data_IF_313831565301
#
_entry.id   IF_313831565301
#
_cell.length_a   1.000
_cell.length_b   1.000
_cell.length_c   1.000
_cell.angle_alpha   90.00
_cell.angle_beta   90.00
_cell.angle_gamma   90.00
#
_symmetry.space_group_name_H-M   'P 1'
#
loop_
_entity.id
_entity.type
_entity.pdbx_description
1 polymer ?
#
# COMPACT_ATOMS: atom_id res chain seq x y z
N UNK A 1 -33.16 17.76 -9.62
CA UNK A 1 -32.56 17.48 -8.67
C UNK A 1 -30.56 17.17 -8.97
N UNK A 2 -30.20 17.80 -7.76
CA UNK A 2 -28.70 17.58 -8.36
C UNK A 2 -28.33 16.61 -7.19
N UNK A 3 -27.17 15.54 -8.21
CA UNK A 3 -26.58 14.08 -7.42
C UNK A 3 -24.90 14.18 -7.00
N UNK A 4 -25.08 14.00 -5.91
CA UNK A 4 -23.53 14.10 -5.50
C UNK A 4 -22.33 12.98 -5.95
N UNK A 5 -21.08 12.34 -5.77
CA UNK A 5 -20.84 11.15 -6.36
C UNK A 5 -19.35 11.22 -6.24
N UNK A 6 -18.43 10.14 -5.53
CA UNK A 6 -17.46 9.80 -5.15
C UNK A 6 -17.14 9.02 -6.62
N UNK A 7 -15.70 9.62 -7.08
CA UNK A 7 -15.22 8.92 -8.09
C UNK A 7 -14.05 8.65 -7.63
N UNK A 8 -13.36 7.17 -8.20
CA UNK A 8 -12.09 6.89 -8.19
C UNK A 8 -11.78 6.56 -9.53
N UNK A 9 -10.98 7.26 -9.98
CA UNK A 9 -10.53 6.83 -11.75
C UNK A 9 -8.93 6.80 -11.75
N UNK A 10 -8.73 5.65 -12.60
CA UNK A 10 -7.18 5.94 -13.08
C UNK A 10 -7.21 6.34 -14.36
N UNK A 11 -5.91 6.88 -14.45
CA UNK A 11 -5.63 7.41 -15.85
C UNK A 11 -3.61 6.89 -16.60
N UNK A 12 -4.05 5.86 -17.25
CA UNK A 12 -3.19 5.25 -17.86
C UNK A 12 -2.49 5.89 -19.09
N UNK A 13 -0.92 6.44 -18.92
CA UNK A 13 -0.61 7.37 -19.80
C UNK A 13 1.06 6.34 -20.31
N UNK A 14 0.76 6.57 -21.35
CA UNK A 14 2.00 6.14 -22.44
C UNK A 14 2.97 7.50 -22.40
N UNK A 15 3.58 7.86 -22.14
CA UNK A 15 4.35 9.13 -22.69
C UNK A 15 6.17 8.99 -22.71
N UNK A 16 6.20 9.78 -24.16
CA UNK A 16 7.33 10.31 -24.20
C UNK A 16 7.37 11.61 -23.27
N UNK A 17 8.58 11.72 -22.78
CA UNK A 17 9.00 12.69 -21.74
C UNK A 17 8.80 14.03 -22.51
N UNK A 18 7.68 14.99 -21.20
CA UNK A 18 8.63 16.26 -20.82
C UNK A 18 8.17 17.16 -20.04
N UNK A 19 8.70 18.09 -18.87
CA UNK A 19 8.47 18.44 -17.69
C UNK A 19 8.32 19.53 -17.66
N UNK A 20 7.42 20.56 -17.12
CA UNK A 20 7.51 21.74 -16.10
C UNK A 20 6.32 21.96 -15.16
N UNK A 21 6.89 22.36 -14.11
CA UNK A 21 6.93 22.77 -12.73
C UNK A 21 5.51 24.65 -12.88
N UNK A 22 5.03 23.99 -11.88
CA UNK A 22 4.19 25.66 -10.96
C UNK A 22 3.66 25.19 -9.66
N UNK A 23 4.11 26.43 -8.20
CA UNK A 23 3.67 25.97 -7.24
C UNK A 23 2.20 26.55 -6.97
N UNK A 24 1.66 26.34 -5.51
CA UNK A 24 0.61 27.69 -4.81
C UNK A 24 0.55 27.93 -3.64
N UNK A 25 0.25 29.08 -3.30
CA UNK A 25 1.02 29.36 -1.68
C UNK A 25 -0.79 28.89 -0.49
N UNK A 26 -0.24 29.14 0.77
CA UNK A 26 -1.10 28.68 1.52
C UNK A 26 -2.85 29.96 2.13
N UNK A 27 -3.43 29.67 2.80
CA UNK A 27 -3.16 29.81 4.28
C UNK A 27 -3.79 28.60 5.24
N UNK A 28 -3.40 29.31 6.50
CA UNK A 28 -3.95 29.63 8.10
C UNK A 28 -5.04 28.86 8.53
N UNK A 29 -4.39 27.98 9.90
CA UNK A 29 -5.63 27.97 11.21
C UNK A 29 -6.77 28.55 11.53
N UNK A 30 -7.38 27.29 12.38
CA UNK A 30 -7.95 27.54 13.39
C UNK A 30 -8.53 26.40 14.35
N UNK A 31 -8.49 26.49 16.27
CA UNK A 31 -8.39 26.22 17.20
C UNK A 31 -9.93 25.67 17.60
N UNK A 32 -10.05 24.94 18.63
CA UNK A 32 -10.73 24.49 19.60
C UNK A 32 -11.86 23.64 19.91
N UNK A 33 -11.70 22.85 21.11
CA UNK A 33 -10.87 22.46 21.95
C UNK A 33 -11.39 20.86 22.17
N UNK A 34 -10.55 20.90 23.74
CA UNK A 34 -10.97 19.47 24.37
C UNK A 34 -11.88 19.09 24.65
N UNK A 35 -12.41 17.68 25.23
CA UNK A 35 -13.75 17.14 26.16
C UNK A 35 -12.79 15.60 26.68
N UNK A 36 -13.09 15.40 27.83
CA UNK A 36 -12.76 14.04 28.84
C UNK A 36 -13.53 13.35 28.77
N UNK A 37 -13.28 11.97 28.48
CA UNK A 37 -14.37 10.71 28.75
C UNK A 37 -13.99 10.08 30.08
N UNK A 38 -14.47 10.04 30.69
CA UNK A 38 -14.01 9.12 32.02
C UNK A 38 -14.43 8.00 31.75
N UNK A 39 -13.37 6.75 32.03
CA UNK A 39 -13.21 5.36 32.09
C UNK A 39 -14.50 4.42 32.93
N UNK A 40 -14.70 3.60 32.55
CA UNK A 40 -15.66 2.80 32.87
C UNK A 40 -15.49 1.04 32.41
N UNK A 41 -14.56 0.30 33.60
CA UNK A 41 -14.01 -0.68 33.06
C UNK A 41 -15.20 -1.85 33.11
N UNK A 42 -14.94 -2.46 32.15
CA UNK A 42 -16.09 -3.74 31.87
C UNK A 42 -15.43 -5.01 32.00
N UNK A 43 -15.70 -5.95 32.55
CA UNK A 43 -15.71 -7.38 33.22
C UNK A 43 -14.88 -7.70 31.95
N UNK A 44 -14.09 -9.02 32.37
CA UNK A 44 -13.06 -9.68 31.19
C UNK A 44 -13.70 -10.99 30.77
N UNK A 45 -14.70 -10.67 29.82
CA UNK A 45 -15.02 -11.71 29.09
C UNK A 45 -13.38 -12.38 28.65
N UNK A 46 -13.44 -14.14 28.44
CA UNK A 46 -11.81 -14.21 27.85
C UNK A 46 -12.13 -13.78 25.72
N UNK A 47 -11.10 -13.23 25.75
CA UNK A 47 -11.25 -12.62 24.48
C UNK A 47 -10.77 -13.95 22.95
N UNK A 48 -11.87 -13.84 22.01
CA UNK A 48 -12.05 -14.74 21.37
C UNK A 48 -10.21 -14.30 20.77
N UNK A 49 -9.66 -15.57 19.96
CA UNK A 49 -8.17 -15.68 19.67
C UNK A 49 -7.95 -14.62 18.56
N UNK A 50 -7.68 -13.81 18.62
CA UNK A 50 -7.03 -12.54 17.13
C UNK A 50 -6.80 -13.48 16.00
N UNK A 51 -7.93 -13.13 15.14
CA UNK A 51 -7.10 -13.58 13.97
C UNK A 51 -6.88 -12.67 13.24
N UNK A 52 -5.76 -12.85 12.01
CA UNK A 52 -5.33 -11.85 10.84
C UNK A 52 -6.92 -11.68 10.00
N UNK A 53 -6.51 -10.50 9.33
CA UNK A 53 -7.42 -10.22 8.59
C UNK A 53 -7.43 -11.30 7.31
N UNK A 54 -8.42 -12.07 6.75
CA UNK A 54 -7.92 -12.65 5.43
C UNK A 54 -7.73 -12.46 4.42
N UNK A 55 -7.15 -11.26 4.02
CA UNK A 55 -6.59 -11.30 2.93
C UNK A 55 -5.23 -11.11 2.78
N UNK A 56 -4.32 -11.58 4.16
CA UNK A 56 -3.35 -11.63 4.52
C UNK A 56 -3.20 -13.13 4.34
N UNK A 57 -2.17 -13.29 3.52
CA UNK A 57 -0.92 -14.54 3.36
C UNK A 57 -0.66 -15.44 4.53
N UNK A 58 -0.63 -16.51 4.77
CA UNK A 58 0.05 -16.84 5.45
C UNK A 58 1.39 -16.69 5.98
N UNK A 59 1.37 -16.29 7.57
CA UNK A 59 2.44 -15.99 8.35
C UNK A 59 2.49 -16.19 9.82
N UNK A 60 4.06 -15.64 10.38
CA UNK A 60 4.96 -16.35 11.79
C UNK A 60 5.00 -17.71 11.39
N UNK A 61 5.28 -18.48 12.50
CA UNK A 61 5.60 -19.85 12.53
C UNK A 61 4.35 -20.78 12.47
N UNK A 62 3.26 -20.28 12.14
CA UNK A 62 2.23 -21.32 11.61
C UNK A 62 2.32 -21.62 10.40
N UNK A 63 3.19 -20.42 9.32
CA UNK A 63 3.24 -20.71 7.91
C UNK A 63 4.92 -21.30 8.07
N UNK A 64 5.77 -21.19 8.81
CA UNK A 64 6.92 -21.53 8.91
C UNK A 64 8.19 -20.33 8.45
N UNK A 65 7.57 -18.90 8.95
CA UNK A 65 8.64 -17.93 8.65
C UNK A 65 9.42 -17.92 9.60
N UNK A 66 10.54 -17.27 8.98
CA UNK A 66 11.86 -16.59 9.87
C UNK A 66 11.37 -15.22 10.45
N UNK A 67 11.36 -15.11 12.03
CA UNK A 67 10.83 -14.51 12.47
C UNK A 67 12.04 -13.23 13.02
N UNK A 68 12.03 -11.86 12.74
CA UNK A 68 12.94 -11.07 13.54
C UNK A 68 12.01 -9.74 14.41
N UNK A 69 12.43 -10.30 15.88
CA UNK A 69 12.06 -9.43 17.00
C UNK A 69 12.77 -7.86 17.32
N UNK A 70 12.12 -7.08 17.18
CA UNK A 70 12.90 -5.74 17.33
C UNK A 70 13.63 -5.47 18.27
N UNK A 71 14.76 -5.09 18.28
CA UNK A 71 16.01 -5.00 18.79
C UNK A 71 16.27 -3.63 19.64
N UNK A 72 16.17 -2.71 19.16
CA UNK A 72 16.04 -1.12 19.06
C UNK A 72 16.81 -0.72 18.71
N UNK A 73 17.44 -0.57 17.46
CA UNK A 73 17.98 0.11 16.78
C UNK A 73 17.99 0.17 15.27
N UNK A 74 18.12 1.16 14.68
CA UNK A 74 17.85 1.31 12.92
C UNK A 74 18.09 0.01 12.26
N UNK A 75 17.60 -0.78 12.36
CA UNK A 75 18.25 -2.07 11.54
C UNK A 75 17.68 -2.73 10.54
N UNK A 76 18.27 -3.41 9.90
CA UNK A 76 17.61 -4.49 8.75
C UNK A 76 18.30 -6.00 8.17
N UNK A 77 17.67 -6.75 7.81
CA UNK A 77 17.63 -7.70 7.91
C UNK A 77 18.29 -7.86 6.06
N UNK A 78 19.25 -8.23 6.25
CA UNK A 78 19.52 -8.88 4.24
C UNK A 78 18.94 -10.34 4.29
N UNK A 79 18.23 -10.53 2.59
CA UNK A 79 17.22 -11.74 2.81
C UNK A 79 17.98 -12.22 1.14
N UNK A 80 18.83 -13.40 0.86
CA UNK A 80 18.65 -14.14 -0.24
C UNK A 80 17.64 -14.53 -0.99
N UNK A 81 17.53 -13.96 -2.10
CA UNK A 81 16.02 -14.72 -2.45
C UNK A 81 16.35 -16.01 -3.41
N UNK A 82 15.93 -16.89 -3.10
CA UNK A 82 15.68 -18.40 -3.79
C UNK A 82 15.51 -18.02 -5.39
N UNK A 83 14.63 -17.18 -5.93
CA UNK A 83 14.51 -16.64 -6.85
C UNK A 83 14.99 -15.01 -7.29
N UNK A 84 15.21 -14.74 -9.01
CA UNK A 84 15.96 -13.25 -8.52
C UNK A 84 14.31 -12.42 -8.96
N UNK A 85 13.87 -11.39 -8.32
CA UNK A 85 12.90 -10.66 -8.40
C UNK A 85 13.14 -9.63 -9.40
N UNK A 86 12.28 -8.92 -10.28
CA UNK A 86 12.14 -8.21 -11.23
C UNK A 86 11.43 -6.93 -10.46
N UNK A 87 12.17 -5.62 -10.23
CA UNK A 87 11.50 -4.32 -10.00
C UNK A 87 11.78 -3.29 -10.81
N UNK A 88 10.51 -2.92 -11.65
CA UNK A 88 10.98 -2.05 -12.29
C UNK A 88 11.69 -1.64 -13.52
N UNK A 89 12.67 -2.95 -14.04
CA UNK A 89 13.74 -2.80 -15.36
C UNK A 89 14.89 -3.50 -14.67
N UNK A 90 14.72 -3.91 -12.84
CA UNK A 90 16.10 -4.05 -12.68
C UNK A 90 15.76 -5.64 -12.20
N UNK A 91 16.76 -6.35 -11.34
CA UNK A 91 16.58 -7.65 -11.21
C UNK A 91 17.10 -8.18 -9.93
N UNK A 92 17.01 -8.12 -8.99
CA UNK A 92 17.71 -8.48 -7.43
C UNK A 92 17.64 -10.04 -7.16
N UNK A 93 18.49 -9.90 -6.70
CA UNK A 93 18.65 -11.69 -5.75
C UNK A 93 18.48 -11.43 -4.81
N UNK A 94 18.74 -10.25 -3.67
CA UNK A 94 18.50 -9.98 -2.33
C UNK A 94 17.62 -8.72 -2.18
N UNK A 95 17.11 -8.54 -1.18
CA UNK A 95 16.61 -7.56 -0.38
C UNK A 95 16.98 -7.30 1.08
N UNK A 96 16.72 -5.71 1.59
CA UNK A 96 17.07 -5.91 3.01
C UNK A 96 15.77 -5.44 3.29
N UNK A 97 14.88 -6.15 4.69
CA UNK A 97 13.61 -5.64 5.42
C UNK A 97 14.40 -5.19 6.39
N UNK A 98 13.33 -3.54 6.80
CA UNK A 98 13.88 -3.23 7.99
C UNK A 98 12.68 -3.04 8.89
N UNK A 99 12.61 -2.82 9.92
CA UNK A 99 12.07 -2.72 10.99
C UNK A 99 11.20 -1.35 10.93
N UNK A 100 11.23 -0.66 10.48
CA UNK A 100 10.98 0.64 10.20
C UNK A 100 9.75 0.23 8.66
N UNK A 101 9.33 -1.01 8.74
CA UNK A 101 8.25 -0.92 7.43
C UNK A 101 8.34 -0.55 5.90
N UNK A 102 9.75 -0.86 5.67
CA UNK A 102 10.46 -0.63 4.35
C UNK A 102 11.25 -1.82 4.17
N UNK A 103 10.89 -1.65 2.40
CA UNK A 103 11.79 -3.19 1.85
C UNK A 103 12.56 -2.52 0.61
N UNK A 104 14.01 -2.22 0.55
CA UNK A 104 14.65 -1.91 -0.37
C UNK A 104 15.34 -3.17 -0.97
N UNK A 105 15.77 -2.96 -2.31
CA UNK A 105 16.43 -3.65 -3.32
C UNK A 105 17.79 -3.24 -3.33
N UNK A 106 18.20 -2.71 -3.70
CA UNK A 106 19.81 -2.43 -4.47
C UNK A 106 20.35 -2.26 -3.04
N UNK A 107 20.09 -1.22 -2.09
CA UNK A 107 21.02 -1.33 -0.67
C UNK A 107 20.71 -0.90 0.67
N UNK A 108 20.66 -0.71 1.43
CA UNK A 108 19.84 -0.56 3.09
C UNK A 108 19.98 1.08 2.81
N UNK A 109 18.05 1.46 3.46
CA UNK A 109 18.24 2.65 3.80
C UNK A 109 18.68 2.86 5.54
N UNK A 110 19.41 3.77 5.83
CA UNK A 110 19.48 3.65 7.23
C UNK A 110 18.64 5.01 7.76
N UNK A 111 17.36 4.85 7.49
CA UNK A 111 16.91 6.23 7.70
C UNK A 111 15.56 5.98 8.83
N UNK A 112 15.33 6.39 10.08
CA UNK A 112 14.57 6.53 11.19
C UNK A 112 12.93 6.84 10.26
N UNK A 113 12.74 7.05 9.39
CA UNK A 113 11.55 7.17 8.72
C UNK A 113 11.49 7.84 7.05
N UNK A 114 10.15 8.22 6.82
CA UNK A 114 10.11 8.66 5.49
C UNK A 114 10.47 9.82 5.29
N UNK A 115 11.32 9.57 3.93
CA UNK A 115 12.04 11.06 3.01
C UNK A 115 11.47 10.93 2.49
N UNK A 116 10.31 12.40 2.37
CA UNK A 116 9.54 13.06 1.58
C UNK A 116 9.47 12.72 0.05
N UNK A 117 8.55 11.66 -0.58
CA UNK A 117 7.88 11.29 -2.04
C UNK A 117 8.08 12.59 -2.49
N UNK A 118 8.94 12.37 -4.37
CA UNK A 118 9.52 11.49 -4.76
C UNK A 118 10.84 11.95 -3.79
N UNK A 119 11.56 10.62 -3.37
CA UNK A 119 13.25 10.72 -2.67
C UNK A 119 13.46 11.48 -3.39
N UNK A 120 13.61 11.12 -4.37
CA UNK A 120 14.74 11.49 -5.88
C UNK A 120 15.90 10.78 -5.36
N UNK A 121 16.03 9.37 -4.12
CA UNK A 121 17.18 8.84 -3.80
C UNK A 121 17.68 7.63 -4.84
N UNK A 122 18.94 6.62 -4.48
CA UNK A 122 19.09 6.15 -5.43
C UNK A 122 18.72 4.78 -4.98
N UNK A 123 17.82 4.84 -4.39
CA UNK A 123 17.08 2.92 -3.64
C UNK A 123 16.06 2.87 -4.38
N UNK A 124 16.08 1.49 -4.85
CA UNK A 124 14.72 1.11 -5.13
C UNK A 124 13.90 0.28 -3.65
N UNK A 125 12.84 1.14 -3.97
CA UNK A 125 12.02 0.58 -2.62
C UNK A 125 10.12 0.45 -2.22
N UNK A 126 9.49 -0.66 -1.82
CA UNK A 126 8.39 -0.79 -1.42
C UNK A 126 8.62 -0.38 -0.23
N UNK A 127 7.36 0.93 0.37
CA UNK A 127 7.12 1.15 1.70
C UNK A 127 5.28 0.77 2.29
N UNK A 128 5.31 -0.49 2.03
CA UNK A 128 4.08 -0.68 2.60
C UNK A 128 3.38 0.14 4.16
N UNK A 129 4.44 0.29 4.80
CA UNK A 129 4.18 0.99 6.20
C UNK A 129 5.77 1.90 7.15
N UNK A 130 5.78 2.90 5.84
CA UNK A 130 7.19 3.71 6.44
C UNK A 130 7.47 4.33 7.37
N UNK A 131 7.58 3.91 8.64
CA UNK A 131 7.81 5.22 9.50
C UNK A 131 8.92 4.78 11.20
N UNK A 132 8.85 5.42 11.88
CA UNK A 132 9.95 5.77 13.01
C UNK A 132 9.29 4.51 14.05
N UNK A 133 9.06 2.93 13.26
CA UNK A 133 8.33 2.11 13.80
C UNK A 133 9.17 1.41 15.37
N UNK A 134 11.08 1.47 15.05
CA UNK A 134 11.17 0.74 16.02
C UNK A 134 11.18 1.64 17.19
N UNK A 135 11.51 2.79 17.47
CA UNK A 135 11.25 3.74 18.64
C UNK A 135 9.73 3.97 19.17
N UNK A 136 9.25 3.78 18.59
CA UNK A 136 7.45 3.67 19.13
C UNK A 136 7.27 2.73 20.88
N UNK A 137 8.58 2.53 21.26
CA UNK A 137 8.29 1.66 22.43
C UNK A 137 7.45 0.49 22.58
N UNK A 138 7.07 -0.04 21.32
CA UNK A 138 5.96 -1.20 21.31
C UNK A 138 6.55 -2.34 21.58
N UNK A 139 6.13 -3.56 21.41
CA UNK A 139 6.37 -5.24 20.96
C UNK A 139 6.35 -4.91 19.51
N UNK A 140 7.09 -5.53 18.57
CA UNK A 140 6.92 -5.88 17.22
C UNK A 140 8.06 -6.50 17.13
N UNK A 141 7.51 -7.11 15.84
CA UNK A 141 8.55 -7.94 14.58
C UNK A 141 8.37 -7.72 13.35
N UNK A 142 8.84 -8.05 12.36
CA UNK A 142 8.76 -8.94 11.23
C UNK A 142 8.80 -10.21 10.99
N UNK A 143 8.21 -10.58 9.65
CA UNK A 143 8.46 -12.17 10.25
C UNK A 143 8.59 -12.64 8.25
N UNK A 144 9.06 -13.28 7.63
CA UNK A 144 9.33 -13.62 6.18
C UNK A 144 8.95 -15.15 6.00
N UNK A 145 9.16 -15.29 4.86
CA UNK A 145 8.86 -16.55 3.98
C UNK A 145 8.78 -17.22 2.25
N UNK A 146 9.46 -17.99 1.94
CA UNK A 146 9.47 -17.52 0.31
C UNK A 146 8.81 -19.12 0.36
N UNK A 147 8.22 -18.86 -1.09
CA UNK A 147 7.41 -19.91 -1.63
C UNK A 147 7.28 -20.49 -2.72
N UNK A 148 8.17 -21.54 -3.24
CA UNK A 148 8.34 -21.97 -4.74
C UNK A 148 7.30 -23.28 -5.05
N UNK A 149 6.17 -23.42 -4.11
CA UNK A 149 5.30 -24.62 -4.61
C UNK A 149 4.26 -24.50 -3.53
N UNK A 150 3.21 -24.98 -3.77
CA UNK A 150 1.79 -25.42 -2.58
C UNK A 150 1.07 -24.09 -3.06
N UNK A 151 -0.10 -24.07 -1.97
CA UNK A 151 -1.38 -23.47 -2.12
C UNK A 151 -1.33 -22.03 -2.23
N UNK A 152 -0.01 -21.42 -1.70
CA UNK A 152 0.35 -19.74 -1.69
C UNK A 152 0.43 -19.51 -3.31
N UNK A 153 1.18 -20.65 -3.88
CA UNK A 153 1.84 -19.93 -5.46
C UNK A 153 -0.11 -20.05 -5.80
N UNK A 154 -0.68 -20.92 -5.29
CA UNK A 154 -2.06 -20.88 -6.67
C UNK A 154 -2.84 -19.42 -6.08
N UNK A 155 -2.95 -19.43 -4.76
CA UNK A 155 -3.74 -18.20 -4.24
C UNK A 155 -3.04 -17.05 -5.25
N UNK A 156 -1.77 -16.50 -4.67
CA UNK A 156 -1.06 -15.47 -5.95
C UNK A 156 -1.51 -15.66 -7.65
N UNK A 157 -1.88 -16.43 -8.01
CA UNK A 157 -1.63 -16.85 -9.29
C UNK A 157 -3.34 -16.32 -9.65
N UNK A 158 -4.14 -16.37 -8.62
CA UNK A 158 -5.84 -16.25 -8.30
C UNK A 158 -5.91 -14.46 -8.38
N UNK A 159 -5.20 -14.33 -7.31
CA UNK A 159 -5.22 -13.23 -7.04
C UNK A 159 -4.63 -12.02 -8.04
N UNK A 160 -3.39 -12.52 -8.59
CA UNK A 160 -3.06 -11.46 -9.91
C UNK A 160 -3.83 -11.60 -10.96
N UNK A 161 -4.56 -12.66 -11.53
CA UNK A 161 -5.05 -13.06 -12.71
C UNK A 161 -6.82 -12.36 -12.66
N UNK A 162 -7.09 -12.25 -11.32
CA UNK A 162 -8.31 -11.18 -11.16
C UNK A 162 -8.37 -9.96 -11.05
N UNK A 163 -6.49 -9.28 -10.80
CA UNK A 163 -6.62 -7.85 -10.79
C UNK A 163 -5.93 -7.42 -11.81
N UNK A 164 -5.59 -8.27 -13.01
CA UNK A 164 -4.86 -8.15 -14.28
C UNK A 164 -5.52 -9.49 -14.97
N UNK A 165 -6.42 -9.75 -15.33
CA UNK A 165 -6.46 -10.74 -16.19
C UNK A 165 -6.10 -10.83 -17.80
N UNK A 166 -5.51 -9.64 -18.18
CA UNK A 166 -4.78 -9.54 -19.53
C UNK A 166 -3.62 -10.33 -19.56
N UNK A 167 -2.96 -10.75 -18.59
CA UNK A 167 -1.65 -11.02 -18.16
C UNK A 167 -0.95 -12.68 -18.42
N UNK A 168 -2.41 -13.49 -18.46
CA UNK A 168 -1.86 -14.56 -18.31
C UNK A 168 -1.13 -15.11 -17.41
N UNK A 169 -0.98 -14.96 -16.27
CA UNK A 169 0.00 -14.83 -14.95
C UNK A 169 -0.09 -16.11 -14.51
N UNK A 170 1.15 -17.39 -14.00
CA UNK A 170 1.14 -18.11 -13.53
C UNK A 170 2.41 -18.65 -12.22
N UNK A 171 2.26 -17.77 -10.67
CA UNK A 171 2.83 -17.77 -9.83
C UNK A 171 4.24 -19.02 -9.84
N UNK A 172 5.17 -19.13 -10.00
CA UNK A 172 6.38 -19.47 -9.48
C UNK A 172 6.87 -19.41 -8.44
N UNK A 173 7.27 -18.38 -7.76
CA UNK A 173 7.88 -18.02 -6.44
C UNK A 173 6.77 -16.56 -6.01
N UNK A 174 7.03 -16.70 -4.40
CA UNK A 174 6.42 -15.54 -3.77
C UNK A 174 6.89 -15.58 -2.65
N UNK A 175 7.34 -14.13 -2.01
CA UNK A 175 8.17 -13.91 -0.89
C UNK A 175 6.98 -12.85 0.03
N UNK A 176 6.42 -13.63 1.02
CA UNK A 176 5.69 -12.84 1.99
C UNK A 176 6.47 -11.92 3.22
N UNK A 177 5.96 -11.01 3.76
CA UNK A 177 7.20 -10.27 4.77
C UNK A 177 5.55 -9.66 5.24
N UNK A 178 5.64 -10.02 6.65
CA UNK A 178 4.38 -9.55 7.60
C UNK A 178 5.22 -8.71 8.44
N UNK A 179 5.09 -7.36 9.21
CA UNK A 179 4.82 -6.09 10.38
C UNK A 179 3.93 -7.02 11.20
N UNK A 180 4.45 -6.99 12.12
CA UNK A 180 3.59 -7.06 13.85
C UNK A 180 4.40 -6.25 14.95
N UNK A 181 2.82 -4.95 14.89
CA UNK A 181 3.58 -4.01 16.43
C UNK A 181 2.22 -4.21 17.60
N UNK A 182 2.79 -4.03 18.12
CA UNK A 182 1.61 -4.40 19.49
C UNK A 182 1.95 -3.28 20.73
N UNK A 183 1.10 -2.38 20.83
CA UNK A 183 1.39 -1.46 22.52
C UNK A 183 1.49 -2.02 23.45
N UNK A 184 2.79 -2.74 23.60
CA UNK A 184 2.64 -3.85 25.32
C UNK A 184 4.03 -4.00 24.81
N UNK A 185 4.94 -4.37 26.24
CA UNK A 185 5.92 -5.13 26.92
C UNK A 185 5.47 -6.16 26.82
N UNK A 186 4.57 -7.00 27.13
CA UNK A 186 3.98 -8.35 27.25
C UNK A 186 4.52 -9.43 26.54
N UNK A 187 5.22 -10.10 26.55
CA UNK A 187 5.29 -11.31 25.46
C UNK A 187 3.73 -11.79 25.08
N UNK A 188 3.07 -11.96 26.28
CA UNK A 188 1.59 -12.80 26.32
C UNK A 188 0.76 -11.78 25.51
N UNK A 189 0.77 -10.95 25.82
CA UNK A 189 0.03 -9.70 25.09
C UNK A 189 0.50 -9.32 23.49
N UNK A 190 1.52 -9.49 23.34
CA UNK A 190 1.67 -9.39 22.02
C UNK A 190 1.35 -10.90 20.96
N UNK A 191 1.63 -12.13 21.31
CA UNK A 191 1.26 -13.13 21.15
C UNK A 191 -0.20 -13.44 20.51
N UNK A 192 -1.17 -13.17 22.25
CA UNK A 192 -2.66 -12.88 22.31
C UNK A 192 -2.95 -11.88 21.08
N UNK A 193 -2.13 -10.86 20.94
CA UNK A 193 -2.83 -9.74 20.14
C UNK A 193 -3.79 -8.45 20.89
N UNK A 194 -3.72 -8.17 21.75
CA UNK A 194 -4.30 -8.25 23.24
C UNK A 194 -4.43 -6.21 23.38
N UNK A 195 -3.77 -5.80 22.56
CA UNK A 195 -3.95 -4.47 22.82
C UNK A 195 -4.19 -3.96 21.33
N UNK A 196 -3.70 -2.82 21.16
CA UNK A 196 -3.70 -1.88 19.93
C UNK A 196 -2.67 -2.08 18.97
N UNK A 197 -2.56 -2.28 17.63
CA UNK A 197 -1.61 -2.88 16.70
C UNK A 197 -1.93 -2.20 15.68
N UNK A 198 -0.56 -2.39 15.26
CA UNK A 198 0.37 -2.00 13.62
C UNK A 198 0.36 -3.75 12.68
N UNK A 199 -0.51 -3.57 11.81
CA UNK A 199 -0.13 -5.19 10.84
C UNK A 199 -0.12 -4.59 9.63
N UNK A 200 0.69 -4.91 8.92
CA UNK A 200 0.62 -5.06 7.46
C UNK A 200 1.54 -5.72 6.73
N UNK A 201 1.38 -6.19 4.99
CA UNK A 201 2.23 -7.09 4.70
C UNK A 201 2.47 -6.62 3.53
N UNK A 202 3.57 -6.83 3.20
CA UNK A 202 4.12 -7.14 1.68
C UNK A 202 3.89 -8.47 0.97
N UNK A 203 4.01 -8.56 -0.05
CA UNK A 203 3.64 -9.85 -0.72
C UNK A 203 4.14 -9.78 -2.62
N UNK A 204 5.89 -9.94 -2.47
CA UNK A 204 6.25 -10.17 -4.04
C UNK A 204 5.68 -11.20 -4.20
N UNK A 205 5.57 -11.12 -5.79
CA UNK A 205 5.24 -12.75 -6.96
C UNK A 205 5.66 -12.14 -7.98
N UNK A 206 6.17 -13.54 -8.84
CA UNK A 206 6.65 -13.52 -9.89
C UNK A 206 6.38 -15.07 -10.75
N UNK A 207 6.40 -14.90 -11.90
CA UNK A 207 6.45 -16.22 -12.36
C UNK A 207 7.58 -16.78 -13.55
N UNK A 208 9.24 -15.58 -13.13
CA UNK A 208 10.22 -15.51 -13.62
C UNK A 208 9.93 -14.16 -14.29
N UNK A 209 9.32 -14.04 -14.98
CA UNK A 209 9.11 -12.99 -16.20
C UNK A 209 8.48 -11.37 -15.88
N UNK A 210 7.33 -12.02 -15.51
CA UNK A 210 6.71 -10.54 -14.71
C UNK A 210 6.59 -10.81 -13.37
N UNK A 211 6.70 -9.49 -12.57
CA UNK A 211 6.99 -9.12 -11.70
C UNK A 211 5.61 -8.29 -11.05
N UNK A 212 4.64 -8.63 -9.85
CA UNK A 212 3.97 -7.79 -9.09
C UNK A 212 4.26 -7.84 -7.63
N UNK A 213 3.47 -6.87 -6.87
CA UNK A 213 3.74 -7.21 -5.11
C UNK A 213 2.01 -6.26 -4.98
N UNK A 214 1.61 -7.13 -3.60
CA UNK A 214 0.39 -6.62 -3.13
C UNK A 214 1.25 -6.07 -1.45
N UNK A 215 0.36 -5.01 -0.89
CA UNK A 215 0.15 -4.62 0.10
C UNK A 215 -0.91 -4.79 0.49
N UNK A 216 -0.87 -5.61 1.88
CA UNK A 216 -2.08 -6.19 2.81
C UNK A 216 -1.94 -5.10 4.28
N UNK A 217 -3.05 -4.68 4.33
CA UNK A 217 -3.46 -3.84 5.90
C UNK A 217 -4.15 -4.43 6.75
N UNK A 218 -3.73 -4.43 7.54
CA UNK A 218 -4.90 -5.25 8.61
C UNK A 218 -5.04 -3.93 10.03
N UNK A 219 -5.18 -4.23 11.04
CA UNK A 219 -5.11 -2.54 11.99
C UNK A 219 -3.86 -1.92 11.72
N UNK A 220 -3.96 -0.57 11.96
CA UNK A 220 -3.19 0.55 11.59
C UNK A 220 -3.18 2.05 13.07
N UNK A 221 -2.85 0.95 14.11
CA UNK A 221 -3.26 1.95 15.25
C UNK A 221 -2.51 3.17 15.38
N UNK A 222 -2.69 4.25 16.28
CA UNK A 222 -2.22 5.89 15.95
C UNK A 222 -0.92 5.80 16.46
N UNK A 223 -0.16 6.35 15.98
CA UNK A 223 1.40 6.92 16.13
C UNK A 223 1.38 7.95 16.05
N UNK A 224 2.40 8.88 16.27
CA UNK A 224 3.05 10.21 16.62
C UNK A 224 3.57 10.40 15.24
N UNK A 225 4.12 9.37 14.86
CA UNK A 225 5.85 9.65 13.47
C UNK A 225 4.59 9.76 12.19
N UNK A 226 5.22 10.37 11.40
CA UNK A 226 5.19 10.38 10.00
C UNK A 226 4.54 8.66 9.52
N UNK A 227 3.62 8.84 8.11
CA UNK A 227 3.40 6.97 7.94
C UNK A 227 3.26 7.71 6.23
N UNK A 228 3.99 7.23 5.42
CA UNK A 228 4.01 6.90 4.30
C UNK A 228 3.88 5.25 3.44
N UNK A 229 3.22 5.54 2.90
CA UNK A 229 3.19 4.01 2.44
C UNK A 229 2.75 4.12 0.77
N UNK A 230 3.45 2.99 -0.03
CA UNK A 230 3.74 3.09 -1.47
C UNK A 230 4.93 2.28 -2.05
N UNK A 231 5.84 3.15 -3.13
CA UNK A 231 7.07 2.74 -3.56
C UNK A 231 7.57 3.67 -4.39
N UNK A 232 8.77 3.46 -4.26
CA UNK A 232 9.36 4.74 -4.94
C UNK A 232 10.95 3.74 -6.24
N UNK A 233 11.39 4.48 -7.04
CA UNK A 233 12.43 3.81 -8.02
C UNK A 233 13.54 5.13 -7.86
N UNK A 234 14.73 4.17 -8.05
CA UNK A 234 15.93 4.72 -8.31
C UNK A 234 15.59 6.33 -9.20
N UNK A 235 15.83 7.85 -8.74
CA UNK A 235 15.92 9.19 -9.17
C UNK A 235 14.08 9.35 -9.14
N UNK A 236 13.51 8.09 -8.73
CA UNK A 236 11.77 8.45 -8.87
C UNK A 236 11.44 8.49 -10.16
N UNK A 237 11.94 7.45 -11.23
CA UNK A 237 11.17 7.52 -12.44
C UNK A 237 9.88 6.48 -12.29
N UNK A 238 9.56 6.06 -11.51
CA UNK A 238 8.50 5.60 -11.11
C UNK A 238 8.47 5.37 -9.36
N UNK A 239 7.27 5.99 -9.31
CA UNK A 239 6.66 6.19 -7.87
C UNK A 239 5.09 6.26 -7.53
N UNK A 240 4.88 5.52 -6.00
CA UNK A 240 3.39 6.17 -6.13
C UNK A 240 2.86 5.77 -4.60
N UNK A 241 2.55 7.07 -4.37
CA UNK A 241 2.15 6.90 -2.61
C UNK A 241 0.46 6.98 -2.30
N UNK A 242 0.32 6.23 -2.04
CA UNK A 242 -0.97 5.57 -1.04
C UNK A 242 -1.37 6.53 -0.68
N UNK A 243 -2.87 7.10 -1.13
CA UNK A 243 -3.70 8.01 -0.30
C UNK A 243 -4.33 7.20 0.95
N UNK A 244 -4.53 8.82 1.63
CA UNK A 244 -4.57 8.65 3.11
C UNK A 244 -3.56 8.46 4.23
N UNK A 245 -2.13 7.44 3.28
CA UNK A 245 -1.03 7.25 4.36
C UNK A 245 -0.51 8.98 5.23
N UNK A 246 0.21 9.75 4.41
CA UNK A 246 0.72 10.87 4.51
C UNK A 246 -0.04 12.04 4.85
N UNK A 247 -1.70 12.20 5.10
CA UNK A 247 -1.90 12.92 5.36
C UNK A 247 -2.58 12.54 6.96
N UNK A 248 -2.29 11.85 7.55
CA UNK A 248 -2.36 11.57 9.13
C UNK A 248 -3.87 10.56 9.39
N UNK A 249 -4.25 9.95 7.94
CA UNK A 249 -5.75 9.08 7.83
C UNK A 249 -5.20 7.36 8.00
N UNK A 250 -3.51 7.74 7.99
CA UNK A 250 -3.30 5.91 7.48
C UNK A 250 -4.03 4.86 8.06
N UNK A 251 -4.95 5.38 9.28
CA UNK A 251 -5.84 4.22 10.11
C UNK A 251 -6.76 3.48 9.07
N UNK A 252 -7.14 4.47 7.93
CA UNK A 252 -8.00 3.87 6.92
C UNK A 252 -7.52 3.07 5.86
N UNK A 253 -6.09 2.92 5.50
CA UNK A 253 -5.74 1.71 5.00
C UNK A 253 -6.00 0.79 4.78
N UNK A 254 -6.68 0.03 5.88
CA UNK A 254 -7.53 -1.04 5.80
C UNK A 254 -8.56 -1.20 5.38
N UNK A 255 -9.22 -0.14 4.90
CA UNK A 255 -10.87 0.67 3.94
C UNK A 255 -10.07 0.65 2.26
N UNK A 256 -9.04 1.67 2.41
CA UNK A 256 -8.85 1.71 0.99
C UNK A 256 -7.60 0.43 0.41
N UNK A 257 -8.31 0.51 -0.95
CA UNK A 257 -7.93 -0.15 -2.33
C UNK A 257 -7.96 0.08 -3.41
N UNK A 258 -6.83 -0.19 -4.33
CA UNK A 258 -6.61 0.16 -5.51
C UNK A 258 -7.29 -1.33 -6.32
N UNK A 259 -7.86 -2.01 -6.19
CA UNK A 259 -8.11 -3.54 -6.42
C UNK A 259 -10.22 -3.87 -6.29
N UNK A 260 -10.23 -2.84 -5.27
CA UNK A 260 -11.76 -3.31 -4.54
C UNK A 260 -11.73 -4.51 -3.83
N UNK A 261 -10.68 -5.29 -2.90
CA UNK A 261 -10.88 -5.50 -1.73
C UNK A 261 -10.03 -4.31 -0.66
N UNK A 262 -10.99 -4.23 0.26
CA UNK A 262 -10.12 -3.35 1.63
C UNK A 262 -9.22 -3.61 2.29
N UNK A 263 -8.39 -2.93 2.06
CA UNK A 263 -7.17 -3.28 2.83
C UNK A 263 -6.11 -3.56 2.01
N UNK A 264 -6.44 -4.05 0.50
CA UNK A 264 -5.53 -4.77 -0.32
C UNK A 264 -5.17 -3.18 -1.64
N UNK A 265 -3.75 -3.32 -1.68
CA UNK A 265 -3.38 -2.47 -2.98
C UNK A 265 -2.40 -3.46 -3.23
N UNK A 266 -2.30 -3.28 -5.21
CA UNK A 266 -1.49 -4.27 -5.95
C UNK A 266 -1.23 -3.75 -6.83
N UNK A 267 -0.23 -4.03 -7.09
CA UNK A 267 1.03 -3.35 -8.38
C UNK A 267 1.43 -4.30 -9.30
N UNK A 268 1.84 -4.07 -10.32
CA UNK A 268 3.27 -4.39 -11.28
C UNK A 268 4.42 -3.62 -11.09
N UNK A 269 5.18 -4.59 -10.83
CA UNK A 269 6.82 -4.42 -10.80
C UNK A 269 7.88 -4.67 -11.96
N UNK A 270 6.64 -4.54 -13.25
CA UNK A 270 7.64 -4.79 -14.88
C UNK A 270 7.73 -3.47 -14.70
N UNK A 271 8.68 -3.02 -15.68
CA UNK A 271 9.12 -1.73 -16.28
C UNK A 271 7.84 -1.84 -17.11
N UNK A 272 7.00 -1.00 -17.28
CA UNK A 272 6.07 -0.83 -18.54
C UNK A 272 6.02 0.65 -18.73
N UNK A 273 6.59 1.56 -19.69
CA UNK A 273 5.92 2.70 -20.02
C UNK A 273 4.80 3.55 -19.74
N UNK A 274 3.86 2.50 -18.71
CA UNK A 274 2.51 3.30 -19.00
C UNK A 274 2.20 4.03 -16.89
N UNK A 275 2.59 4.77 -17.35
CA UNK A 275 2.59 6.07 -16.13
C UNK A 275 0.75 5.61 -15.51
N UNK A 276 0.54 4.88 -14.57
CA UNK A 276 -0.91 5.02 -13.74
C UNK A 276 -1.36 6.27 -12.50
N UNK A 277 -1.70 6.92 -13.17
CA UNK A 277 -1.92 7.91 -12.14
C UNK A 277 -3.77 8.17 -11.04
N UNK A 278 -3.77 7.54 -10.23
CA UNK A 278 -4.97 7.49 -9.54
C UNK A 278 -5.57 8.91 -8.81
N UNK A 279 -7.00 9.38 -9.55
CA UNK A 279 -7.21 10.36 -9.38
C UNK A 279 -8.79 10.61 -8.50
N UNK A 280 -9.30 10.64 -7.57
CA UNK A 280 -10.26 10.70 -6.82
C UNK A 280 -11.04 12.00 -6.70
N UNK A 281 -11.99 12.48 -7.60
CA UNK A 281 -12.98 13.53 -7.73
C UNK A 281 -14.45 13.21 -6.90
N UNK A 282 -14.51 14.10 -6.56
CA UNK A 282 -16.22 14.65 -6.26
C UNK A 282 -16.95 15.51 -7.38
N UNK A 283 -17.82 14.70 -7.72
CA UNK A 283 -18.43 15.27 -8.61
C UNK A 283 -20.44 15.20 -8.59
N UNK A 284 -20.08 16.78 -9.16
CA UNK A 284 -21.81 17.10 -8.88
C UNK A 284 -22.73 16.74 -10.49
N UNK A 285 -23.62 15.99 -10.72
CA UNK A 285 -24.37 15.95 -12.07
C UNK A 285 -26.04 15.90 -12.16
N UNK A 286 -25.98 15.90 -12.99
CA UNK A 286 -27.63 15.94 -13.13
C UNK A 286 -28.53 14.22 -13.13
N UNK A 287 -27.06 13.72 -13.80
CA UNK A 287 -27.69 12.30 -14.28
C UNK A 287 -27.17 11.30 -13.07
N UNK A 288 -27.44 10.56 -13.64
CA UNK A 288 -26.66 9.13 -12.20
C UNK A 288 -25.77 8.32 -13.00
N UNK A 289 -24.88 8.82 -12.39
CA UNK A 289 -23.70 8.04 -12.67
C UNK A 289 -22.39 6.87 -12.34
N UNK A 290 -23.96 6.20 -12.20
CA UNK A 290 -23.94 4.60 -11.46
C UNK A 290 -24.75 4.03 -12.73
N UNK A 291 -25.19 4.86 -13.72
CA UNK A 291 -25.54 4.06 -14.79
C UNK A 291 -24.19 3.94 -16.10
N UNK A 292 -23.95 3.04 -16.68
CA UNK A 292 -22.89 2.68 -17.35
C UNK A 292 -22.63 4.32 -18.53
N UNK A 293 -23.68 4.21 -19.11
CA UNK A 293 -23.73 5.61 -20.53
C UNK A 293 -23.25 6.59 -19.66
N UNK A 294 -23.77 7.11 -18.51
CA UNK A 294 -23.79 8.61 -18.13
C UNK A 294 -22.50 8.79 -17.65
N UNK A 295 -21.43 7.83 -17.32
CA UNK A 295 -20.16 7.54 -16.79
C UNK A 295 -19.64 7.46 -17.82
N UNK A 296 -19.59 6.82 -18.51
CA UNK A 296 -18.51 6.67 -19.67
C UNK A 296 -18.67 8.10 -20.61
N UNK A 297 -19.78 8.80 -20.63
CA UNK A 297 -19.55 10.23 -21.43
C UNK A 297 -19.19 11.42 -20.20
N UNK A 298 -18.83 11.10 -19.04
CA UNK A 298 -17.82 11.58 -18.35
C UNK A 298 -16.77 11.22 -17.90
N UNK A 299 -16.16 10.01 -18.36
CA UNK A 299 -14.98 10.01 -18.46
C UNK A 299 -14.07 10.09 -19.94
N UNK A 300 -15.15 10.09 -20.79
CA UNK A 300 -14.78 10.46 -22.60
C UNK A 300 -14.53 12.34 -22.06
N UNK A 301 -15.62 12.64 -21.17
CA UNK A 301 -15.13 14.16 -21.34
C UNK A 301 -14.11 14.69 -20.71
N UNK A 302 -13.52 13.96 -19.72
CA UNK A 302 -12.50 13.50 -18.67
C UNK A 302 -11.42 13.52 -19.41
N UNK A 303 -11.30 12.37 -20.43
CA UNK A 303 -10.26 12.29 -21.17
C UNK A 303 -10.03 13.37 -21.90
N UNK A 304 -11.31 13.86 -22.58
CA UNK A 304 -10.94 14.96 -23.81
C UNK A 304 -10.23 16.68 -23.04
N UNK A 305 -10.62 16.61 -22.19
CA UNK A 305 -10.15 18.00 -21.21
C UNK A 305 -8.73 17.69 -20.83
N UNK A 306 -8.45 16.23 -20.67
CA UNK A 306 -6.97 15.65 -19.75
C UNK A 306 -5.65 16.30 -21.19
N UNK A 307 -6.52 15.56 -22.28
CA UNK A 307 -6.23 15.74 -23.37
C UNK A 307 -5.76 16.70 -24.44
N UNK A 308 -6.62 17.94 -23.77
CA UNK A 308 -6.91 19.41 -24.61
C UNK A 308 -5.77 20.01 -23.54
N UNK A 309 -5.39 19.98 -22.42
CA UNK A 309 -4.57 20.33 -21.43
C UNK A 309 -3.00 19.82 -21.47
N UNK A 310 -2.77 18.86 -22.69
CA UNK A 310 -1.31 18.60 -23.46
C UNK A 310 -1.22 17.12 -22.78
N UNK A 311 -2.20 16.05 -21.97
CA UNK A 311 -1.58 15.06 -22.64
C UNK A 311 -1.69 14.02 -23.79
N UNK A 312 -1.67 13.12 -23.25
CA UNK A 312 -1.12 12.05 -24.89
C UNK A 312 -2.79 11.85 -24.90
N UNK A 313 -3.02 11.55 -26.52
CA UNK A 313 -4.04 11.23 -26.62
C UNK A 313 -4.32 9.61 -26.75
N UNK A 314 -2.86 9.13 -26.10
CA UNK A 314 -3.16 7.54 -26.04
C UNK A 314 -3.38 7.52 -24.83
N UNK A 315 -3.89 8.34 -23.81
CA UNK A 315 -4.44 7.85 -22.63
C UNK A 315 -5.77 7.02 -22.36
N UNK A 316 -5.48 6.45 -21.53
CA UNK A 316 -6.47 5.30 -21.04
C UNK A 316 -7.14 5.71 -19.87
N UNK A 317 -8.46 6.13 -19.66
CA UNK A 317 -9.01 6.29 -18.35
C UNK A 317 -10.15 5.30 -18.25
N UNK A 318 -9.96 4.90 -16.56
CA UNK A 318 -11.15 3.69 -16.09
C UNK A 318 -11.13 4.16 -14.77
N UNK A 319 -12.69 3.73 -14.77
CA UNK A 319 -13.73 3.95 -13.87
C UNK A 319 -13.22 2.86 -12.84
N UNK A 320 -12.77 2.89 -11.39
CA UNK A 320 -12.49 1.99 -10.51
C UNK A 320 -13.63 1.92 -9.86
N UNK A 321 -14.82 3.19 -9.58
CA UNK A 321 -15.16 3.35 -8.22
C UNK A 321 -15.48 4.20 -8.36
N UNK A 322 -17.44 4.35 -8.40
CA UNK A 322 -18.06 5.35 -7.97
C UNK A 322 -18.99 5.14 -7.19
N UNK A 323 -19.45 5.99 -6.14
CA UNK A 323 -19.98 6.21 -4.73
C UNK A 323 -21.23 7.12 -4.96
N UNK A 324 -22.55 7.10 -4.65
CA UNK A 324 -23.40 8.00 -4.74
C UNK A 324 -23.71 8.07 -3.29
N UNK A 325 -23.48 9.73 -3.35
CA UNK A 325 -24.01 10.22 -1.73
C UNK A 325 -25.35 10.53 -1.86
N UNK A 326 -26.20 9.48 -0.86
CA UNK A 326 -27.63 10.36 -0.88
C UNK A 326 -27.74 11.17 0.12
N UNK A 327 -28.50 12.46 -0.11
CA UNK A 327 -28.55 13.78 0.97
C UNK A 327 -28.81 13.32 1.93
#
# INVERSE_FOLDING_TARGET
>A
MRITQHLLVFISLLSLTRAQTATVAAPASTVVPTESATTSAIAQTAAEPWTAPAIFYPFRSAAGDTEHFLTGDESYEYVALSTPYTFFGRTYNSLYVHYNGLLTFNQPEPASGPNYNPTRGTEDFIAPFWSDLDDIGWMGMFSYQEYTNGSVLTRATQDINQYFPQMNFTASWVFVVTWDYVETTDMNSFIRHSAQAITFQTVLISDGNLSFFLINYGDCAVIYDQVEAGYDTINSINHFVIPDSINGNYQNLKNTSNVNVPGRWAFTANSVLESIIGVQMRLTSFSDLTQSENIEDVLLKIKQELVSRGLSSNIKIQLRKNTKIQP
#
